data_IF_186843535396
#
_entry.id   IF_186843535396
#
_cell.length_a   1.000
_cell.length_b   1.000
_cell.length_c   1.000
_cell.angle_alpha   90.00
_cell.angle_beta   90.00
_cell.angle_gamma   90.00
#
_symmetry.space_group_name_H-M   'P 1'
#
loop_
_entity.id
_entity.type
_entity.pdbx_description
1 polymer ?
#
# COMPACT_ATOMS: atom_id res chain seq x y z
N UNK A 1 -16.42 14.28 -15.25
CA UNK A 1 -16.29 14.58 -16.98
C UNK A 1 -15.02 15.00 -17.17
N UNK A 2 -13.65 14.25 -16.11
CA UNK A 2 -12.29 14.08 -16.75
C UNK A 2 -12.02 12.94 -16.88
N UNK A 3 -12.65 11.80 -16.63
CA UNK A 3 -12.29 10.41 -17.05
C UNK A 3 -12.26 9.98 -17.86
N UNK A 4 -13.13 10.34 -19.06
CA UNK A 4 -13.32 9.32 -20.37
C UNK A 4 -12.59 9.84 -21.27
N UNK A 5 -11.38 11.11 -21.44
CA UNK A 5 -10.43 11.58 -21.93
C UNK A 5 -9.53 10.18 -21.89
N UNK A 6 -9.23 10.09 -20.64
CA UNK A 6 -8.36 9.01 -20.74
C UNK A 6 -8.34 7.41 -21.02
N UNK A 7 -9.73 7.24 -21.08
CA UNK A 7 -10.19 6.11 -21.38
C UNK A 7 -9.98 5.81 -23.59
N UNK A 8 -9.79 7.07 -24.08
CA UNK A 8 -9.80 7.24 -25.53
C UNK A 8 -8.31 6.70 -26.08
N UNK A 9 -7.25 7.44 -25.15
CA UNK A 9 -5.94 7.50 -25.50
C UNK A 9 -5.63 6.27 -25.49
N UNK A 10 -5.95 5.47 -25.16
CA UNK A 10 -5.48 3.59 -24.33
C UNK A 10 -5.94 2.61 -25.44
N UNK A 11 -6.17 3.25 -26.72
CA UNK A 11 -6.99 2.37 -27.64
C UNK A 11 -5.72 2.16 -28.81
N UNK A 12 -4.42 3.21 -29.03
CA UNK A 12 -3.43 2.35 -29.65
C UNK A 12 -2.07 2.64 -29.65
N UNK A 13 -2.01 1.13 -29.31
CA UNK A 13 -0.70 0.31 -29.07
C UNK A 13 0.51 0.33 -27.73
N UNK A 14 0.40 -0.63 -27.64
CA UNK A 14 1.37 -0.66 -26.18
C UNK A 14 1.25 -0.35 -24.92
N UNK A 15 0.53 -0.87 -24.02
CA UNK A 15 0.08 -0.89 -22.57
C UNK A 15 1.09 -2.25 -22.57
N UNK A 16 2.06 -2.11 -21.62
CA UNK A 16 2.49 -3.31 -21.07
C UNK A 16 1.71 -4.29 -19.98
N UNK A 17 1.68 -5.43 -20.02
CA UNK A 17 1.45 -5.98 -19.07
C UNK A 17 1.55 -5.48 -17.56
N UNK A 18 2.86 -4.64 -17.60
CA UNK A 18 3.41 -3.91 -16.34
C UNK A 18 2.36 -2.85 -15.78
N UNK A 19 1.47 -2.32 -16.35
CA UNK A 19 0.04 -1.66 -15.90
C UNK A 19 -1.03 -2.29 -15.03
N UNK A 20 -1.24 -3.56 -15.04
CA UNK A 20 -2.06 -4.71 -14.85
C UNK A 20 -1.05 -5.29 -13.31
N UNK A 21 -0.08 -5.40 -13.59
CA UNK A 21 0.89 -5.67 -12.32
C UNK A 21 1.21 -4.54 -11.04
N UNK A 22 1.13 -3.41 -11.54
CA UNK A 22 0.91 -2.39 -11.06
C UNK A 22 -0.17 -2.23 -10.10
N UNK A 23 -1.56 -2.17 -10.18
CA UNK A 23 -2.96 -1.82 -9.80
C UNK A 23 -3.09 -2.99 -9.31
N UNK A 24 -3.18 -4.56 -9.41
CA UNK A 24 -2.80 -5.43 -8.93
C UNK A 24 -2.23 -5.63 -7.46
N UNK A 25 -0.94 -5.45 -7.64
CA UNK A 25 -0.42 -5.12 -6.49
C UNK A 25 -0.56 -3.91 -5.19
N UNK A 26 -0.85 -2.74 -6.22
CA UNK A 26 -1.85 -1.73 -5.03
C UNK A 26 -2.52 -2.12 -4.18
N UNK A 27 -3.86 -2.84 -4.72
CA UNK A 27 -5.04 -3.59 -4.25
C UNK A 27 -4.57 -4.33 -3.09
N UNK A 28 -3.77 -5.33 -3.24
CA UNK A 28 -2.71 -6.21 -2.71
C UNK A 28 -2.58 -5.60 -1.05
N UNK A 29 -1.75 -4.88 -1.71
CA UNK A 29 -1.08 -4.22 -0.36
C UNK A 29 -1.76 -3.00 0.49
N UNK A 30 -2.95 -2.32 -0.26
CA UNK A 30 -3.75 -2.06 0.31
C UNK A 30 -4.91 -2.70 1.58
N UNK A 31 -5.25 -4.13 0.98
CA UNK A 31 -6.04 -5.22 1.82
C UNK A 31 -4.61 -5.97 2.86
N UNK A 32 -3.34 -5.77 2.99
CA UNK A 32 -2.89 -6.00 3.48
C UNK A 32 -2.80 -5.06 4.67
N UNK A 33 -2.39 -3.87 4.31
CA UNK A 33 -2.58 -2.96 5.18
C UNK A 33 -3.75 -2.89 6.36
N UNK A 34 -4.48 -3.14 5.43
CA UNK A 34 -5.71 -3.24 6.61
C UNK A 34 -6.43 -4.02 7.25
N UNK A 35 -5.99 -5.14 7.09
CA UNK A 35 -5.68 -6.04 8.08
C UNK A 35 -4.62 -6.17 9.41
N UNK A 36 -3.26 -5.73 9.09
CA UNK A 36 -2.07 -5.08 9.78
C UNK A 36 -2.79 -4.11 10.81
N UNK A 37 -4.13 -3.35 10.16
CA UNK A 37 -4.47 -1.96 10.86
C UNK A 37 -5.32 -2.82 12.26
N UNK A 38 -5.90 -3.62 11.33
CA UNK A 38 -7.36 -4.63 12.83
C UNK A 38 -6.16 -5.21 13.51
N UNK A 39 -5.13 -5.55 13.23
CA UNK A 39 -4.38 -6.17 14.02
C UNK A 39 -3.34 -5.37 15.62
N UNK A 40 -3.42 -4.21 15.12
CA UNK A 40 -3.04 -3.16 15.77
C UNK A 40 -3.87 -2.65 16.77
N UNK A 41 -5.13 -2.80 16.05
CA UNK A 41 -6.72 -2.45 17.05
C UNK A 41 -6.98 -3.28 17.75
N UNK A 42 -6.98 -4.39 17.80
CA UNK A 42 -6.91 -5.34 18.64
C UNK A 42 -5.79 -5.75 19.79
N UNK A 43 -4.42 -5.83 19.17
CA UNK A 43 -3.61 -5.21 20.17
C UNK A 43 -2.08 -4.06 19.36
N UNK A 44 -2.74 -3.31 20.33
CA UNK A 44 -2.04 -2.32 20.17
C UNK A 44 0.05 -2.15 20.44
N UNK A 45 0.37 -3.79 21.07
CA UNK A 45 1.91 -3.94 21.87
C UNK A 45 1.83 -4.45 20.41
N UNK A 46 1.41 -5.15 19.02
CA UNK A 46 2.06 -6.15 18.52
C UNK A 46 3.23 -5.05 17.56
N UNK A 47 4.09 -5.80 18.19
CA UNK A 47 5.23 -5.03 17.22
C UNK A 47 5.36 -5.29 16.12
N UNK A 48 4.92 -7.11 15.57
CA UNK A 48 5.52 -7.61 14.08
C UNK A 48 4.48 -7.12 13.13
N UNK A 49 2.92 -6.25 13.67
CA UNK A 49 2.02 -5.82 12.11
C UNK A 49 2.92 -4.53 12.59
N UNK A 50 3.21 -3.43 13.17
CA UNK A 50 4.00 -2.19 13.26
C UNK A 50 5.03 -2.42 11.90
N UNK A 51 5.87 -3.61 12.10
CA UNK A 51 7.21 -3.90 11.46
C UNK A 51 6.24 -3.87 9.89
N UNK A 52 5.64 -4.77 9.81
CA UNK A 52 4.96 -5.39 8.44
C UNK A 52 4.17 -4.10 7.78
N UNK A 53 3.54 -3.33 8.36
CA UNK A 53 3.04 -2.35 8.28
C UNK A 53 4.31 -0.60 7.98
N UNK A 54 4.83 -1.24 8.39
CA UNK A 54 6.18 -0.46 7.78
C UNK A 54 6.58 -0.93 6.69
N UNK A 55 6.86 -2.04 5.90
CA UNK A 55 7.44 -2.54 5.03
C UNK A 55 5.92 -2.18 3.87
N UNK A 56 5.03 -2.46 3.94
CA UNK A 56 3.96 -2.55 3.18
C UNK A 56 3.65 -0.60 2.79
N UNK A 57 3.60 0.28 3.67
CA UNK A 57 3.77 1.52 3.41
C UNK A 57 5.03 2.03 3.19
N UNK A 58 6.31 1.51 2.81
CA UNK A 58 7.56 1.74 2.38
C UNK A 58 7.16 0.92 1.07
N UNK A 59 6.47 -0.02 0.43
CA UNK A 59 6.52 -0.67 -0.81
C UNK A 59 5.49 0.37 -1.55
N UNK A 60 4.73 0.67 -1.12
CA UNK A 60 3.70 1.95 -1.56
C UNK A 60 4.54 3.30 -1.83
N UNK A 61 5.39 3.52 -1.26
CA UNK A 61 6.17 4.71 -1.58
C UNK A 61 6.00 5.67 -0.01
N UNK A 62 4.94 5.15 0.65
CA UNK A 62 4.68 6.30 1.91
C UNK A 62 5.54 5.95 2.57
N UNK A 63 6.57 6.79 2.56
CA UNK A 63 7.48 6.70 3.71
C UNK A 63 7.64 7.09 4.63
N UNK A 64 6.65 8.26 4.78
CA UNK A 64 6.63 8.85 6.01
C UNK A 64 5.70 7.80 7.14
N UNK A 65 4.84 7.46 6.76
CA UNK A 65 3.73 6.64 7.18
C UNK A 65 4.63 5.17 7.40
N UNK A 66 6.08 4.54 6.98
CA UNK A 66 6.37 3.73 7.51
C UNK A 66 7.10 4.24 8.36
N UNK A 67 8.01 5.47 8.19
CA UNK A 67 8.60 5.71 9.53
C UNK A 67 8.00 6.05 11.00
N UNK A 68 6.91 6.42 10.80
CA UNK A 68 5.55 6.88 12.05
C UNK A 68 5.02 5.13 12.39
N UNK A 69 5.03 4.43 11.37
CA UNK A 69 4.62 2.67 11.93
C UNK A 69 5.96 1.87 12.68
N UNK A 70 7.32 2.59 12.12
CA UNK A 70 8.58 1.38 12.74
C UNK A 70 8.95 2.51 13.99
N UNK A 71 8.63 4.02 14.38
CA UNK A 71 8.62 4.35 15.44
C UNK A 71 7.92 4.03 16.17
N UNK A 72 6.55 3.21 16.33
CA UNK A 72 5.37 3.05 17.21
C UNK A 72 5.77 1.37 17.52
N UNK A 73 6.76 0.86 16.26
CA UNK A 73 6.96 -0.44 17.21
C UNK A 73 8.41 -0.39 18.00
N UNK A 74 8.99 0.71 18.29
CA UNK A 74 10.34 0.47 18.91
C UNK A 74 9.98 1.73 20.22
N UNK A 75 8.82 1.28 20.57
CA UNK A 75 8.08 2.56 21.82
C UNK A 75 8.38 1.23 22.94
N UNK A 76 9.45 0.98 23.27
CA UNK A 76 9.76 -0.20 24.53
C UNK A 76 9.11 0.74 25.84
#
# INVERSE_FOLDING_TARGET
>A
MKMWIFAMIMSLSFVPVSYCQAQDKDESLDAAIKSFLQAVEKNPKYAEAYYNLGILYGEKGLTDEAIAAYKKNNRD
#
